data_IF_512046127104
#
_entry.id   IF_512046127104
#
_cell.length_a   1.000
_cell.length_b   1.000
_cell.length_c   1.000
_cell.angle_alpha   90.00
_cell.angle_beta   90.00
_cell.angle_gamma   90.00
#
_symmetry.space_group_name_H-M   'P 1'
#
loop_
_entity.id
_entity.type
_entity.pdbx_description
1 polymer ?
#
# COMPACT_ATOMS: atom_id res chain seq x y z
N UNK A 1 26.10 23.51 -37.23
CA UNK A 1 26.31 23.46 -35.26
C UNK A 1 24.99 23.67 -34.18
N UNK A 2 23.74 23.60 -35.69
CA UNK A 2 22.37 24.02 -34.50
C UNK A 2 21.73 22.45 -34.20
N UNK A 3 22.19 21.46 -35.24
CA UNK A 3 21.27 20.28 -34.93
C UNK A 3 22.17 19.04 -33.38
N UNK A 4 23.25 19.64 -32.71
CA UNK A 4 23.92 18.65 -31.67
C UNK A 4 23.08 19.35 -30.51
N UNK A 5 22.49 20.66 -30.19
CA UNK A 5 21.98 21.68 -29.17
C UNK A 5 20.86 20.98 -29.12
N UNK A 6 20.10 21.03 -30.18
CA UNK A 6 18.61 20.37 -30.35
C UNK A 6 18.54 19.28 -29.88
N UNK A 7 19.31 18.26 -30.49
CA UNK A 7 19.19 16.55 -29.95
C UNK A 7 19.41 16.19 -28.34
N UNK A 8 20.55 17.34 -27.57
CA UNK A 8 20.66 17.48 -26.25
C UNK A 8 19.56 17.70 -25.44
N UNK A 9 19.08 18.82 -25.78
CA UNK A 9 17.68 19.25 -25.48
C UNK A 9 16.61 18.24 -25.27
N UNK A 10 16.50 17.70 -26.19
CA UNK A 10 15.36 16.24 -26.54
C UNK A 10 15.30 15.01 -25.13
N UNK A 11 16.89 14.63 -25.44
CA UNK A 11 17.33 13.88 -24.59
C UNK A 11 17.29 14.21 -23.04
N UNK A 12 17.73 15.43 -22.73
CA UNK A 12 17.55 16.08 -21.57
C UNK A 12 15.74 16.15 -21.04
N UNK A 13 15.10 16.55 -21.63
CA UNK A 13 13.67 16.75 -21.27
C UNK A 13 13.49 15.12 -21.39
N UNK A 14 13.72 14.28 -22.31
CA UNK A 14 13.07 12.97 -22.23
C UNK A 14 13.28 12.50 -20.48
N UNK A 15 14.63 12.50 -20.13
CA UNK A 15 15.18 12.19 -18.65
C UNK A 15 14.41 12.85 -17.55
N UNK A 16 14.01 13.92 -17.52
CA UNK A 16 13.42 14.78 -16.85
C UNK A 16 12.06 14.16 -16.80
N UNK A 17 11.13 13.84 -18.09
CA UNK A 17 10.11 13.31 -17.90
C UNK A 17 9.83 11.65 -17.41
N UNK A 18 11.08 10.77 -18.06
CA UNK A 18 11.06 9.27 -17.22
C UNK A 18 11.03 9.38 -15.77
N UNK A 19 11.79 10.66 -15.47
CA UNK A 19 11.90 10.75 -13.38
C UNK A 19 10.95 11.35 -13.25
N UNK A 20 10.02 12.28 -13.90
CA UNK A 20 9.04 12.69 -13.02
C UNK A 20 7.53 11.26 -12.90
N UNK A 21 7.89 10.94 -14.03
CA UNK A 21 7.03 9.55 -13.86
C UNK A 21 6.99 8.71 -13.03
N UNK A 22 8.22 8.15 -12.64
CA UNK A 22 8.74 7.20 -11.51
C UNK A 22 8.47 8.03 -10.22
N UNK A 23 9.13 9.16 -9.98
CA UNK A 23 8.03 9.48 -8.79
C UNK A 23 6.85 9.67 -8.31
N UNK A 24 5.95 10.51 -9.56
CA UNK A 24 4.56 9.69 -9.42
C UNK A 24 3.63 8.71 -9.04
N UNK A 25 4.92 7.78 -9.42
CA UNK A 25 4.08 6.14 -9.83
C UNK A 25 4.65 5.62 -8.14
N UNK A 26 5.76 6.11 -7.55
CA UNK A 26 6.29 5.98 -6.52
C UNK A 26 5.28 6.63 -5.15
N UNK A 27 5.07 7.78 -5.66
CA UNK A 27 4.26 8.57 -5.10
C UNK A 27 2.76 7.89 -4.24
N UNK A 28 2.13 7.80 -5.65
CA UNK A 28 0.73 6.92 -5.36
C UNK A 28 0.93 5.37 -5.06
N UNK A 29 1.95 4.95 -5.35
CA UNK A 29 1.80 3.48 -4.77
C UNK A 29 2.08 3.73 -3.34
N UNK A 30 3.10 4.84 -2.52
CA UNK A 30 3.14 5.00 -1.29
C UNK A 30 1.80 5.54 -0.43
N UNK A 31 1.11 6.15 -1.06
CA UNK A 31 -0.71 6.60 -0.48
C UNK A 31 -1.65 5.27 -0.75
N UNK A 32 -1.43 4.78 -1.86
CA UNK A 32 -2.65 3.44 -1.19
C UNK A 32 -1.96 2.49 -0.07
N UNK A 33 -0.29 2.23 0.08
CA UNK A 33 -0.12 1.49 0.79
C UNK A 33 -0.48 2.37 2.16
N UNK A 34 -0.25 3.52 2.54
CA UNK A 34 -0.87 4.49 3.45
C UNK A 34 -2.07 4.11 3.86
N UNK A 35 -3.18 4.28 2.78
CA UNK A 35 -4.62 3.93 3.19
C UNK A 35 -4.48 2.72 3.39
N UNK A 36 -4.13 1.85 2.54
CA UNK A 36 -4.07 0.14 3.26
C UNK A 36 -3.80 0.41 4.90
N UNK A 37 -3.01 0.61 5.12
CA UNK A 37 -2.56 0.57 6.82
C UNK A 37 -3.42 1.25 7.20
N UNK A 38 -4.04 2.32 7.00
CA UNK A 38 -5.28 3.35 7.95
C UNK A 38 -6.51 1.80 8.02
N UNK A 39 -6.66 1.18 7.25
CA UNK A 39 -7.65 0.69 6.86
C UNK A 39 -7.39 -0.78 8.03
N UNK A 40 -5.98 -1.47 8.25
CA UNK A 40 -5.81 -2.58 8.52
C UNK A 40 -5.60 -2.03 10.04
N UNK A 41 -5.55 -1.09 10.52
CA UNK A 41 -5.50 -0.35 12.11
C UNK A 41 -6.80 -0.76 12.78
N UNK A 42 -7.88 -0.06 11.52
CA UNK A 42 -9.04 -0.33 11.95
C UNK A 42 -10.00 -1.46 12.45
N UNK A 43 -9.25 -2.71 11.02
CA UNK A 43 -9.59 -3.84 11.13
C UNK A 43 -9.07 -4.43 12.79
N UNK A 44 -7.41 -4.11 12.84
CA UNK A 44 -6.92 -4.82 14.29
C UNK A 44 -7.68 -4.63 15.17
N UNK A 45 -8.04 -3.03 15.47
CA UNK A 45 -9.28 -2.49 16.46
C UNK A 45 -10.42 -3.20 16.99
N UNK A 46 -10.57 -3.68 16.09
CA UNK A 46 -12.18 -4.07 15.72
C UNK A 46 -12.04 -5.57 15.94
N UNK A 47 -11.10 -6.73 15.21
CA UNK A 47 -10.60 -7.90 15.92
C UNK A 47 -10.16 -7.76 17.48
N UNK A 48 -9.17 -7.05 17.89
CA UNK A 48 -8.92 -6.74 19.17
C UNK A 48 -10.22 -7.20 20.31
N UNK A 49 -11.31 -6.38 19.75
CA UNK A 49 -12.37 -6.30 20.37
C UNK A 49 -12.95 -7.26 20.56
N UNK A 50 -13.43 -7.43 19.51
CA UNK A 50 -14.00 -9.37 19.18
C UNK A 50 -13.47 -10.54 20.37
N UNK A 51 -12.12 -10.37 20.17
CA UNK A 51 -11.40 -11.46 20.98
C UNK A 51 -11.38 -10.96 22.13
N UNK A 52 -11.72 -9.88 22.52
CA UNK A 52 -11.62 -9.45 24.28
C UNK A 52 -12.84 -9.70 25.01
N UNK A 53 -14.19 -9.84 23.87
CA UNK A 53 -15.43 -10.11 23.77
C UNK A 53 -15.88 -11.62 23.89
N UNK A 54 -15.05 -12.68 23.33
CA UNK A 54 -14.98 -13.71 22.84
C UNK A 54 -16.23 -14.19 22.12
N UNK A 55 -16.11 -13.00 21.15
CA UNK A 55 -16.96 -13.23 19.66
C UNK A 55 -16.42 -13.55 18.22
N UNK A 56 -17.21 -13.63 17.62
CA UNK A 56 -16.20 -14.07 16.27
C UNK A 56 -15.38 -12.51 15.55
N UNK A 57 -14.34 -13.01 15.12
CA UNK A 57 -13.39 -12.17 14.38
C UNK A 57 -14.18 -11.80 13.17
N UNK A 58 -13.87 -10.38 13.13
CA UNK A 58 -14.64 -9.28 11.38
C UNK A 58 -13.73 -9.96 10.52
N UNK A 59 -15.03 -10.43 9.34
CA UNK A 59 -14.27 -10.27 8.27
C UNK A 59 -13.63 -9.59 7.55
N UNK A 60 -12.45 -10.22 7.49
CA UNK A 60 -11.52 -9.08 6.11
C UNK A 60 -11.68 -8.37 5.35
N UNK A 61 -12.22 -9.18 4.37
CA UNK A 61 -13.28 -8.96 2.91
C UNK A 61 -14.44 -7.79 3.22
N UNK A 62 -14.64 -7.35 4.09
CA UNK A 62 -15.79 -6.34 4.47
C UNK A 62 -14.98 -4.81 4.34
N UNK A 63 -13.68 -5.13 4.60
CA UNK A 63 -12.77 -3.67 4.60
C UNK A 63 -12.32 -2.95 3.55
N UNK A 64 -12.12 -1.81 3.14
CA UNK A 64 -12.04 -1.58 1.66
C UNK A 64 -10.73 -1.10 1.76
N UNK A 65 -10.11 -2.32 1.19
CA UNK A 65 -8.81 -2.26 0.73
C UNK A 65 -8.18 -1.98 -0.66
N UNK A 66 -7.37 -1.19 -0.93
CA UNK A 66 -6.90 -0.76 -2.01
C UNK A 66 -6.43 -1.98 -3.37
N UNK A 67 -6.67 -1.83 -4.46
CA UNK A 67 -6.81 -3.64 -5.28
C UNK A 67 -5.01 -4.05 -4.93
N UNK A 68 -5.03 -5.12 -5.35
CA UNK A 68 -3.91 -6.45 -4.60
C UNK A 68 -3.48 -6.07 -3.17
N UNK A 69 -4.25 -5.30 -2.25
CA UNK A 69 -3.87 -5.92 -0.90
C UNK A 69 -5.07 -6.62 -0.42
N UNK A 70 -4.38 -7.20 0.99
CA UNK A 70 -5.12 -8.52 1.40
C UNK A 70 -4.71 -8.52 2.78
N UNK A 71 -6.24 -8.65 3.99
CA UNK A 71 -6.00 -8.69 5.41
C UNK A 71 -5.73 -10.30 5.34
N UNK A 72 -4.82 -10.96 6.11
CA UNK A 72 -5.21 -12.32 6.75
C UNK A 72 -4.64 -12.42 8.18
N UNK A 73 -5.18 -13.29 8.86
CA UNK A 73 -5.38 -14.03 9.83
C UNK A 73 -4.92 -15.50 9.84
N UNK A 74 -3.84 -15.30 10.79
CA UNK A 74 -3.27 -16.61 11.37
C UNK A 74 -3.21 -16.70 12.94
N UNK A 75 -3.89 -17.46 13.62
CA UNK A 75 -4.17 -17.52 14.63
C UNK A 75 -4.42 -16.27 15.71
N UNK A 76 -3.34 -15.98 16.03
CA UNK A 76 -3.83 -14.32 16.83
C UNK A 76 -2.91 -13.26 16.12
N UNK A 77 -2.20 -13.82 15.06
CA UNK A 77 -1.45 -12.19 14.23
C UNK A 77 -2.43 -11.83 13.16
N UNK A 78 -2.81 -10.66 12.64
CA UNK A 78 -3.20 -10.12 11.39
C UNK A 78 -2.40 -9.69 10.77
N UNK A 79 -1.95 -10.01 9.26
CA UNK A 79 -0.95 -9.54 8.33
C UNK A 79 -1.84 -8.56 7.02
N UNK A 80 -1.11 -7.72 6.74
CA UNK A 80 -1.39 -6.82 5.76
C UNK A 80 -0.41 -7.07 4.66
N UNK A 81 -0.84 -7.47 3.85
CA UNK A 81 0.23 -7.52 2.21
C UNK A 81 -0.22 -6.75 0.89
N UNK A 82 0.32 -6.26 0.35
CA UNK A 82 -0.01 -5.85 -0.71
C UNK A 82 1.05 -6.10 -1.97
N UNK A 83 0.08 -6.40 -3.35
CA UNK A 83 1.19 -6.80 -4.32
C UNK A 83 2.05 -7.70 -3.72
N UNK A 84 1.85 -8.81 -2.75
CA UNK A 84 2.63 -9.70 -2.05
C UNK A 84 3.91 -9.07 -1.15
N UNK A 85 3.66 -7.84 -0.88
CA UNK A 85 4.87 -6.99 -0.29
C UNK A 85 4.23 -7.43 1.52
N UNK A 86 4.86 -7.60 2.34
CA UNK A 86 4.10 -7.40 3.78
C UNK A 86 4.32 -6.13 3.97
N UNK A 87 3.31 -5.44 4.49
CA UNK A 87 3.11 -3.99 5.04
C UNK A 87 3.32 -3.72 6.76
N UNK A 88 2.18 -4.02 6.92
CA UNK A 88 1.94 -4.37 8.59
C UNK A 88 1.75 -5.87 8.88
N UNK A 89 2.14 -6.18 10.18
CA UNK A 89 1.72 -6.89 11.15
C UNK A 89 1.36 -6.82 12.40
N UNK A 90 0.31 -7.62 13.19
CA UNK A 90 0.01 -6.59 14.74
C UNK A 90 -0.65 -8.25 15.09
N UNK A 91 -0.30 -8.48 15.89
CA UNK A 91 -1.39 -9.05 17.33
C UNK A 91 -2.31 -8.67 17.75
N UNK A 92 -3.69 -9.59 17.23
CA UNK A 92 -4.89 -9.43 17.94
C UNK A 92 -5.28 -10.05 19.17
N UNK A 93 -4.56 -10.78 19.72
CA UNK A 93 -4.50 -11.13 20.77
C UNK A 93 -3.37 -10.11 22.08
#
# INVERSE_FOLDING_TARGET
MASLRSAVLVIVALLVLASMLQFTVKHMESEEELKAVSVFTSFVHQARATVSAGTSLPDPNSYPLPEGCNITISGCNAELRCSGKLLAQRSIC
#
